data_IF_766313135316
#
_entry.id   IF_766313135316
#
_cell.length_a   1.000
_cell.length_b   1.000
_cell.length_c   1.000
_cell.angle_alpha   90.00
_cell.angle_beta   90.00
_cell.angle_gamma   90.00
#
_symmetry.space_group_name_H-M   'P 1'
#
loop_
_entity.id
_entity.type
_entity.pdbx_description
1 polymer ?
#
# COMPACT_ATOMS: atom_id res chain seq x y z
N UNK A 1 -29.92 -5.71 65.74
CA UNK A 1 -31.28 -6.15 64.59
C UNK A 1 -31.08 -4.69 63.88
N UNK A 2 -30.39 -4.76 62.81
CA UNK A 2 -30.51 -3.98 61.61
C UNK A 2 -29.07 -4.35 60.68
N UNK A 3 -29.27 -5.06 59.75
CA UNK A 3 -27.74 -5.01 59.01
C UNK A 3 -27.47 -4.55 57.96
N UNK A 4 -26.52 -3.77 57.85
CA UNK A 4 -26.09 -3.05 56.56
C UNK A 4 -25.87 -3.46 55.08
N UNK A 5 -26.69 -3.19 53.94
CA UNK A 5 -26.55 -4.02 52.98
C UNK A 5 -25.14 -3.19 52.29
N UNK A 6 -24.22 -4.35 52.08
CA UNK A 6 -23.23 -4.75 51.54
C UNK A 6 -23.42 -3.95 49.50
N UNK A 7 -21.89 -3.13 49.87
CA UNK A 7 -21.11 -3.69 48.31
C UNK A 7 -21.70 -3.84 46.90
N UNK A 8 -22.08 -3.42 45.93
CA UNK A 8 -22.30 -3.68 44.53
C UNK A 8 -20.92 -4.30 44.28
N UNK A 9 -21.67 -5.54 43.60
CA UNK A 9 -21.14 -6.48 42.54
C UNK A 9 -21.83 -6.54 41.45
N UNK A 10 -21.99 -6.31 40.35
CA UNK A 10 -22.38 -6.76 39.08
C UNK A 10 -22.17 -5.92 38.29
N UNK A 11 -21.57 -6.16 36.95
CA UNK A 11 -21.98 -7.44 35.64
C UNK A 11 -20.62 -7.04 34.96
N UNK A 12 -19.86 -8.16 34.71
CA UNK A 12 -18.94 -8.80 33.73
C UNK A 12 -20.08 -8.98 32.86
N UNK A 13 -19.99 -8.08 31.71
CA UNK A 13 -21.06 -8.55 30.40
C UNK A 13 -19.44 -9.61 29.63
N UNK A 14 -20.11 -10.75 29.48
CA UNK A 14 -19.93 -11.97 28.71
C UNK A 14 -20.04 -11.44 27.02
N UNK A 15 -19.03 -10.40 26.70
CA UNK A 15 -18.80 -10.72 24.82
C UNK A 15 -18.57 -11.70 24.10
N UNK A 16 -19.23 -13.20 24.38
CA UNK A 16 -18.34 -14.39 24.04
C UNK A 16 -18.89 -14.13 22.39
N UNK A 17 -18.22 -13.35 21.47
CA UNK A 17 -18.19 -13.65 19.80
C UNK A 17 -17.07 -14.58 20.23
N UNK A 18 -17.43 -15.86 19.78
CA UNK A 18 -16.73 -16.83 19.38
C UNK A 18 -15.74 -16.16 18.10
N UNK A 19 -14.20 -16.03 18.91
CA UNK A 19 -12.88 -15.76 18.00
C UNK A 19 -12.91 -17.14 17.08
N UNK A 20 -13.07 -16.88 16.00
CA UNK A 20 -13.06 -17.69 14.96
C UNK A 20 -11.41 -17.98 14.83
N UNK A 21 -10.61 -19.41 15.12
CA UNK A 21 -9.23 -19.86 15.02
C UNK A 21 -8.93 -19.27 14.07
N UNK A 22 -9.52 -19.07 12.65
CA UNK A 22 -8.95 -18.72 11.30
C UNK A 22 -8.78 -17.61 11.15
N UNK A 23 -9.14 -16.64 12.04
CA UNK A 23 -9.32 -14.75 11.76
C UNK A 23 -7.68 -14.35 12.07
N UNK A 24 -7.08 -14.30 11.11
CA UNK A 24 -5.75 -13.37 11.21
C UNK A 24 -5.78 -11.90 10.75
N UNK A 25 -5.22 -11.23 12.39
CA UNK A 25 -5.20 -9.79 12.25
C UNK A 25 -3.99 -9.49 11.81
N UNK A 26 -3.37 -8.68 11.33
CA UNK A 26 -1.82 -8.35 10.76
C UNK A 26 -2.27 -6.41 10.79
N UNK A 27 -1.39 -6.68 11.63
CA UNK A 27 -0.71 -4.92 11.64
C UNK A 27 0.50 -4.68 10.47
N UNK A 28 0.32 -3.25 9.72
CA UNK A 28 1.19 -3.51 8.70
C UNK A 28 2.44 -2.37 9.54
N UNK A 29 3.47 -3.22 8.75
CA UNK A 29 4.67 -2.82 9.51
C UNK A 29 4.91 -1.34 8.94
N UNK A 30 5.08 0.10 10.00
CA UNK A 30 5.22 1.29 9.63
C UNK A 30 7.04 1.30 9.01
N UNK A 31 7.40 2.28 8.52
CA UNK A 31 8.85 2.65 8.21
C UNK A 31 10.14 2.74 9.41
N UNK A 32 9.76 3.38 10.20
CA UNK A 32 10.58 3.50 11.60
C UNK A 32 10.18 2.08 12.50
N UNK A 33 11.05 1.80 12.85
CA UNK A 33 11.08 0.51 13.89
C UNK A 33 10.85 1.40 14.85
N UNK A 34 9.96 0.40 16.05
CA UNK A 34 9.67 1.17 17.25
C UNK A 34 10.54 1.32 18.32
N UNK A 35 11.97 0.98 18.10
CA UNK A 35 13.29 1.04 18.37
C UNK A 35 14.04 2.37 18.53
N UNK A 36 12.99 2.75 17.17
CA UNK A 36 13.73 4.27 16.00
C UNK A 36 14.08 5.40 16.73
N UNK A 37 15.52 5.56 16.90
CA UNK A 37 16.14 6.91 17.95
C UNK A 37 15.81 8.27 17.03
N UNK A 38 14.70 8.37 16.04
CA UNK A 38 14.18 9.30 15.64
C UNK A 38 12.71 9.79 16.46
N UNK A 39 12.92 11.30 16.48
CA UNK A 39 12.02 11.66 17.33
C UNK A 39 10.73 11.81 16.73
N UNK A 40 9.39 11.29 17.76
CA UNK A 40 7.93 10.88 17.53
C UNK A 40 7.48 12.58 16.39
N UNK A 41 7.53 13.71 17.06
CA UNK A 41 7.11 14.57 15.89
C UNK A 41 8.09 14.51 14.02
N UNK A 42 9.35 14.14 14.49
CA UNK A 42 9.94 14.12 12.89
C UNK A 42 9.52 13.08 11.97
N UNK A 43 9.11 11.51 12.89
CA UNK A 43 8.57 10.59 12.42
C UNK A 43 6.89 11.00 11.45
N UNK A 44 6.27 11.85 12.31
CA UNK A 44 5.19 11.91 11.60
C UNK A 44 5.17 13.14 10.43
N UNK A 45 5.81 13.95 10.82
CA UNK A 45 6.37 15.41 10.19
C UNK A 45 6.59 14.36 8.84
N UNK A 46 7.89 13.66 8.69
CA UNK A 46 8.53 12.91 7.37
C UNK A 46 6.94 11.86 6.78
N UNK A 47 5.83 11.22 7.66
CA UNK A 47 4.94 10.42 7.02
C UNK A 47 4.38 11.58 6.34
N UNK A 48 3.86 12.60 6.82
CA UNK A 48 2.67 13.45 6.79
C UNK A 48 3.35 14.37 5.06
N UNK A 49 4.74 14.88 5.12
CA UNK A 49 5.20 15.19 4.37
C UNK A 49 5.37 14.06 2.80
N UNK A 50 5.67 12.93 3.23
CA UNK A 50 5.69 11.95 2.19
C UNK A 50 4.15 11.34 1.55
N UNK A 51 3.32 11.57 2.32
CA UNK A 51 1.87 10.99 2.46
C UNK A 51 1.57 12.08 1.41
N UNK A 52 1.18 13.31 2.05
CA UNK A 52 1.44 14.57 1.04
C UNK A 52 1.55 14.53 -0.23
N UNK A 53 3.02 14.25 -0.57
CA UNK A 53 3.57 14.50 -2.00
C UNK A 53 3.12 13.42 -2.73
N UNK A 54 2.89 12.21 -2.18
CA UNK A 54 2.74 11.20 -2.45
C UNK A 54 1.07 11.11 -3.10
N UNK A 55 0.47 11.78 -2.10
CA UNK A 55 -0.87 11.84 -2.72
C UNK A 55 -1.12 12.70 -3.50
N UNK A 56 -0.43 13.99 -3.89
CA UNK A 56 -0.88 15.25 -5.03
C UNK A 56 -0.47 14.60 -5.62
N UNK A 57 0.10 13.33 -6.44
CA UNK A 57 0.86 13.16 -7.63
C UNK A 57 -0.06 13.90 -8.68
N UNK A 58 -1.26 14.21 -9.03
CA UNK A 58 -2.02 15.01 -9.87
C UNK A 58 -1.82 16.03 -9.97
N UNK A 59 -1.05 16.93 -9.14
CA UNK A 59 -0.33 18.63 -8.46
C UNK A 59 0.91 18.01 -9.37
N UNK A 60 1.72 17.05 -9.70
CA UNK A 60 3.22 17.34 -10.29
C UNK A 60 3.23 17.57 -11.54
N UNK A 61 2.01 17.40 -12.43
CA UNK A 61 2.09 17.36 -13.51
C UNK A 61 2.31 18.87 -13.99
N UNK A 62 1.92 19.80 -13.34
CA UNK A 62 1.96 21.39 -13.51
C UNK A 62 3.70 21.43 -13.34
N UNK A 63 4.10 21.18 -12.45
CA UNK A 63 6.23 21.50 -12.29
C UNK A 63 6.32 20.45 -13.63
N UNK A 64 5.99 19.65 -13.80
CA UNK A 64 6.55 18.97 -15.48
C UNK A 64 6.52 19.85 -16.65
N UNK A 65 5.16 20.17 -16.57
CA UNK A 65 4.56 21.03 -17.90
C UNK A 65 5.21 21.99 -17.51
N UNK A 66 5.44 23.05 -16.79
CA UNK A 66 6.30 24.34 -16.36
C UNK A 66 7.72 24.06 -17.18
N UNK A 67 8.73 22.69 -16.73
CA UNK A 67 9.70 22.37 -16.80
C UNK A 67 9.78 22.48 -18.06
N UNK A 68 9.41 21.47 -18.55
CA UNK A 68 9.01 21.35 -20.34
C UNK A 68 8.73 22.59 -21.26
N UNK A 69 8.34 23.72 -20.44
CA UNK A 69 8.19 25.07 -21.50
C UNK A 69 9.28 25.87 -20.99
N UNK A 70 9.84 25.73 -19.98
CA UNK A 70 11.32 26.41 -19.22
C UNK A 70 12.20 25.42 -20.65
N UNK A 71 12.41 24.76 -20.85
CA UNK A 71 13.46 23.62 -21.63
C UNK A 71 12.85 24.13 -23.05
N UNK A 72 11.79 24.15 -23.31
CA UNK A 72 11.12 24.66 -25.11
C UNK A 72 11.89 26.31 -25.24
N UNK A 73 11.73 27.37 -24.08
CA UNK A 73 12.31 28.54 -24.49
C UNK A 73 13.77 28.46 -24.11
N UNK A 74 14.08 27.90 -23.19
CA UNK A 74 15.75 28.13 -23.45
C UNK A 74 16.54 27.14 -25.11
N UNK A 75 15.88 26.71 -26.24
CA UNK A 75 16.00 26.22 -27.00
C UNK A 75 16.41 24.71 -26.99
N UNK A 76 16.38 24.19 -25.80
CA UNK A 76 16.12 22.62 -25.42
C UNK A 76 15.17 21.97 -25.94
N UNK A 77 14.43 22.03 -26.81
CA UNK A 77 12.82 21.35 -26.84
C UNK A 77 13.11 19.88 -26.91
N UNK A 78 14.19 19.92 -28.13
CA UNK A 78 15.13 18.60 -28.46
C UNK A 78 15.05 17.11 -27.13
N UNK A 79 15.16 17.99 -25.88
CA UNK A 79 15.72 16.84 -24.92
C UNK A 79 14.27 16.58 -24.20
N UNK A 80 13.39 17.44 -24.08
CA UNK A 80 11.67 16.99 -24.04
C UNK A 80 11.45 16.41 -25.12
N UNK A 81 11.25 16.60 -25.81
CA UNK A 81 11.34 15.04 -27.30
C UNK A 81 11.63 14.01 -27.34
N UNK A 82 13.08 14.38 -26.94
CA UNK A 82 13.81 13.15 -26.57
C UNK A 82 13.61 12.07 -25.38
N UNK A 83 12.95 12.47 -24.24
CA UNK A 83 12.28 11.84 -23.51
C UNK A 83 11.14 11.25 -23.51
N UNK A 84 10.54 12.38 -24.42
CA UNK A 84 8.90 11.26 -24.35
C UNK A 84 9.16 10.36 -26.05
N UNK A 85 10.35 10.55 -26.67
CA UNK A 85 10.11 9.58 -27.91
C UNK A 85 10.55 7.84 -27.10
N UNK A 86 11.59 8.33 -26.12
CA UNK A 86 12.28 7.13 -25.29
C UNK A 86 10.85 6.44 -24.51
N UNK A 87 10.08 6.73 -23.88
CA UNK A 87 8.79 6.82 -23.59
C UNK A 87 8.29 5.71 -24.47
N UNK A 88 7.74 6.26 -25.60
CA UNK A 88 6.68 5.62 -26.77
C UNK A 88 6.76 4.16 -27.21
N UNK A 89 7.75 3.50 -26.75
CA UNK A 89 8.22 1.47 -26.78
C UNK A 89 7.16 1.25 -25.49
N UNK A 90 7.50 2.23 -24.60
CA UNK A 90 6.92 1.78 -22.67
C UNK A 90 5.24 1.79 -23.19
N UNK A 91 5.21 2.81 -23.57
CA UNK A 91 3.36 2.85 -23.83
C UNK A 91 2.65 1.99 -24.64
N UNK A 92 3.67 1.84 -25.76
CA UNK A 92 2.75 0.84 -27.23
C UNK A 92 3.50 -0.63 -26.88
N UNK A 93 3.81 -0.95 -25.52
CA UNK A 93 4.04 -2.45 -25.23
C UNK A 93 2.95 -3.44 -24.54
N UNK A 94 2.34 -2.79 -24.41
CA UNK A 94 0.80 -3.19 -24.48
C UNK A 94 0.76 -3.95 -22.66
N UNK A 95 1.65 -4.27 -22.54
CA UNK A 95 1.83 -4.54 -20.69
C UNK A 95 0.80 -4.70 -20.02
N UNK A 96 -0.17 -3.44 -20.19
CA UNK A 96 -1.46 -3.13 -19.18
C UNK A 96 -2.42 -4.67 -19.46
N UNK A 97 -2.51 -4.85 -21.09
CA UNK A 97 -3.59 -5.76 -21.76
C UNK A 97 -2.82 -6.87 -21.08
N UNK A 98 -2.05 -7.46 -21.22
CA UNK A 98 -1.39 -8.73 -21.06
C UNK A 98 -1.85 -9.35 -19.84
N UNK A 99 -0.88 -8.29 -18.72
CA UNK A 99 -0.39 -8.68 -17.00
C UNK A 99 0.70 -8.80 -16.89
N UNK A 100 1.82 -8.76 -18.02
CA UNK A 100 3.01 -9.31 -17.56
C UNK A 100 4.02 -7.61 -17.64
N UNK A 101 3.68 -7.14 -16.69
CA UNK A 101 4.08 -5.55 -16.66
C UNK A 101 5.42 -5.88 -16.29
N UNK A 102 6.02 -5.06 -16.46
CA UNK A 102 7.92 -4.37 -16.11
C UNK A 102 7.78 -4.21 -14.47
N UNK A 103 7.33 -5.24 -13.84
CA UNK A 103 7.53 -4.93 -12.08
C UNK A 103 8.55 -4.35 -11.55
N UNK A 104 8.87 -3.26 -11.28
CA UNK A 104 9.68 -3.21 -10.12
C UNK A 104 10.13 -3.91 -8.98
N UNK A 105 10.64 -5.22 -8.84
CA UNK A 105 10.37 -5.44 -7.34
C UNK A 105 11.00 -5.00 -6.57
N UNK A 106 12.13 -4.22 -6.43
CA UNK A 106 12.80 -3.50 -4.87
C UNK A 106 11.83 -2.28 -5.34
N UNK A 107 11.55 -1.65 -5.83
CA UNK A 107 10.31 -0.64 -5.77
C UNK A 107 9.07 -0.93 -5.03
N UNK A 108 8.36 -2.72 -5.40
CA UNK A 108 7.03 -2.88 -4.69
C UNK A 108 7.62 -3.51 -3.37
N UNK A 109 8.47 -4.17 -2.91
CA UNK A 109 8.68 -4.41 -1.49
C UNK A 109 9.26 -3.22 -0.93
N UNK A 110 9.38 -1.99 -1.15
CA UNK A 110 10.30 -1.14 -0.42
C UNK A 110 9.76 -1.40 1.20
N UNK A 111 10.85 -0.57 2.08
CA UNK A 111 9.75 0.00 3.23
C UNK A 111 9.24 1.02 2.98
N UNK A 112 9.74 1.98 2.11
CA UNK A 112 9.13 3.17 2.14
C UNK A 112 7.84 3.70 2.38
N UNK A 113 6.99 2.30 1.91
CA UNK A 113 5.75 2.28 2.03
C UNK A 113 5.25 1.94 3.24
N UNK A 114 5.40 1.33 4.07
CA UNK A 114 5.55 1.38 5.90
C UNK A 114 5.29 3.39 5.96
N UNK A 115 5.77 4.23 5.37
CA UNK A 115 5.04 5.76 5.46
C UNK A 115 3.84 5.61 5.11
N UNK A 116 3.16 5.30 4.35
CA UNK A 116 1.88 5.37 3.60
C UNK A 116 0.85 4.36 4.58
N UNK A 117 1.56 2.96 4.95
CA UNK A 117 0.66 2.35 5.70
C UNK A 117 0.70 2.78 6.85
N UNK A 118 1.57 3.61 7.71
CA UNK A 118 1.23 4.94 8.79
C UNK A 118 0.22 5.63 8.79
N UNK A 119 0.39 6.41 7.61
CA UNK A 119 -0.51 7.10 6.96
C UNK A 119 -2.35 7.14 6.99
N UNK A 120 -2.15 6.08 6.45
CA UNK A 120 -3.73 5.16 5.82
C UNK A 120 -3.98 4.77 7.00
N UNK A 121 -3.64 4.15 8.36
CA UNK A 121 -3.31 3.20 9.29
C UNK A 121 -4.00 2.15 9.13
N UNK A 122 -3.42 1.56 8.03
CA UNK A 122 -3.97 0.02 7.21
C UNK A 122 -3.73 -1.03 8.36
N UNK A 123 -4.74 -1.81 9.00
CA UNK A 123 -5.16 -2.88 9.22
C UNK A 123 -5.86 -4.12 8.15
N UNK A 124 -5.45 -5.18 8.32
CA UNK A 124 -5.75 -5.99 7.27
C UNK A 124 -6.17 -7.44 8.74
N UNK A 125 -7.40 -7.92 8.04
CA UNK A 125 -7.79 -8.76 8.91
C UNK A 125 -8.44 -9.99 7.99
N UNK A 126 -8.00 -11.18 7.49
CA UNK A 126 -8.05 -12.65 7.17
C UNK A 126 -8.83 -12.88 7.87
N UNK A 127 -10.26 -13.36 7.33
CA UNK A 127 -11.24 -13.80 7.33
C UNK A 127 -11.11 -15.78 7.73
N UNK A 128 -10.28 -15.74 6.24
CA UNK A 128 -10.46 -17.42 5.92
C UNK A 128 -8.87 -17.17 5.10
N UNK A 129 -8.47 -18.80 5.47
CA UNK A 129 -7.35 -19.02 4.43
C UNK A 129 -7.74 -19.19 3.28
N UNK A 130 -6.80 -18.93 2.42
CA UNK A 130 -7.28 -18.79 0.80
C UNK A 130 -6.51 -20.46 0.14
N UNK A 131 -7.12 -21.39 -0.53
CA UNK A 131 -6.30 -22.60 -1.00
C UNK A 131 -5.77 -21.36 -2.33
N UNK A 132 -4.25 -22.04 -1.90
CA UNK A 132 -3.50 -21.57 -3.19
C UNK A 132 -4.00 -22.15 -4.56
N UNK A 133 -4.56 -23.01 -4.67
CA UNK A 133 -4.56 -23.90 -6.37
C UNK A 133 -6.10 -23.34 -6.89
N UNK A 134 -6.86 -22.34 -6.21
CA UNK A 134 -8.12 -21.81 -6.35
C UNK A 134 -7.41 -20.46 -6.91
N UNK A 135 -8.79 -19.88 -7.68
CA UNK A 135 -8.47 -18.51 -8.18
C UNK A 135 -9.32 -17.44 -7.77
N UNK A 136 -9.34 -16.40 -7.42
CA UNK A 136 -9.96 -15.49 -6.19
C UNK A 136 -9.77 -14.33 -7.12
N UNK A 137 -11.42 -13.35 -6.48
CA UNK A 137 -11.16 -11.83 -7.52
C UNK A 137 -11.07 -10.93 -6.28
N UNK A 138 -10.22 -10.23 -5.80
CA UNK A 138 -10.72 -9.18 -5.05
C UNK A 138 -10.76 -7.55 -5.78
N UNK A 139 -12.01 -7.53 -4.76
CA UNK A 139 -12.29 -5.68 -5.05
C UNK A 139 -11.66 -4.99 -4.10
N UNK A 140 -11.94 -3.49 -4.38
CA UNK A 140 -11.38 -2.39 -3.30
C UNK A 140 -12.63 -1.14 -3.99
N UNK A 141 -13.27 -0.97 -2.59
CA UNK A 141 -13.79 0.11 -2.43
C UNK A 141 -13.61 0.92 -1.38
N UNK A 142 -13.75 2.44 -1.03
CA UNK A 142 -13.82 3.39 -2.03
C UNK A 142 -12.96 3.85 -2.65
N UNK A 143 -13.46 4.78 -3.92
CA UNK A 143 -12.58 5.06 -4.81
C UNK A 143 -11.76 5.82 -5.08
N UNK A 144 -11.22 6.59 -3.80
CA UNK A 144 -10.48 8.03 -3.67
C UNK A 144 -9.14 7.94 -4.16
N UNK A 145 -7.89 7.38 -2.80
CA UNK A 145 -6.87 7.56 -3.43
C UNK A 145 -6.47 5.56 -3.37
N UNK A 146 -7.39 5.44 -4.52
CA UNK A 146 -6.82 3.95 -4.76
C UNK A 146 -5.43 3.27 -5.49
N UNK A 147 -4.72 4.92 -5.95
CA UNK A 147 -3.45 3.89 -6.18
C UNK A 147 -2.68 3.68 -5.10
N UNK A 148 -2.85 4.29 -3.59
CA UNK A 148 -1.71 4.32 -2.14
C UNK A 148 -2.48 2.88 -1.34
N UNK A 149 -3.85 3.04 -1.90
CA UNK A 149 -4.18 1.70 -0.84
C UNK A 149 -4.05 0.29 -1.69
N UNK A 150 -3.86 0.50 -3.09
CA UNK A 150 -3.07 -0.80 -3.82
C UNK A 150 -1.92 -0.79 -3.79
N UNK A 151 -1.15 -0.14 -3.58
CA UNK A 151 0.56 -0.16 -3.51
C UNK A 151 0.87 -0.62 -1.71
N UNK A 152 -0.04 -0.50 -0.46
CA UNK A 152 0.37 -0.48 0.67
C UNK A 152 -0.16 -1.65 0.63
N UNK A 153 -1.48 -2.40 -0.09
CA UNK A 153 -1.82 -4.01 -0.18
C UNK A 153 -0.90 -4.49 -0.38
N UNK A 154 -0.57 -4.33 -2.13
CA UNK A 154 -0.04 -5.31 -2.67
C UNK A 154 1.80 -4.90 -3.00
N UNK A 155 2.25 -4.02 -2.21
CA UNK A 155 3.84 -3.94 -2.46
C UNK A 155 4.03 -4.33 -1.53
N UNK A 156 3.53 -5.16 -0.17
CA UNK A 156 4.37 -6.38 0.93
C UNK A 156 3.43 -7.16 1.39
N UNK A 157 2.46 -6.33 1.58
CA UNK A 157 1.48 -6.90 2.64
C UNK A 157 0.69 -8.03 2.48
N UNK A 158 0.18 -8.28 0.73
CA UNK A 158 -0.16 -8.94 0.43
C UNK A 158 0.24 -10.66 0.70
N UNK A 159 1.58 -10.55 0.09
CA UNK A 159 2.77 -11.87 -0.25
C UNK A 159 2.38 -12.14 1.79
N UNK A 160 2.81 -11.23 2.81
CA UNK A 160 2.62 -11.67 4.04
C UNK A 160 1.50 -12.59 4.75
N UNK A 161 0.17 -11.95 4.43
CA UNK A 161 -1.06 -12.02 4.78
C UNK A 161 -2.01 -13.24 4.18
N UNK A 162 -1.21 -13.77 2.98
CA UNK A 162 -1.53 -14.90 2.01
C UNK A 162 -0.69 -15.34 1.44
N UNK A 163 0.29 -15.95 2.42
CA UNK A 163 2.01 -16.77 1.99
C UNK A 163 1.30 -17.81 0.76
N UNK A 164 1.92 -18.18 -0.72
CA UNK A 164 1.96 -19.37 -1.21
C UNK A 164 0.56 -18.40 -2.72
N UNK A 165 -0.26 -17.53 -2.01
CA UNK A 165 -1.54 -17.03 -3.12
C UNK A 165 -0.61 -16.01 -4.14
N UNK A 166 -0.13 -16.63 -5.79
CA UNK A 166 0.21 -15.85 -6.34
C UNK A 166 -0.85 -14.31 -6.94
N UNK A 167 -0.48 -13.71 -6.50
CA UNK A 167 -0.84 -12.33 -7.49
C UNK A 167 -0.77 -12.72 -9.02
N UNK A 168 -1.38 -11.73 -9.30
CA UNK A 168 -1.45 -11.39 -11.13
C UNK A 168 0.02 -10.58 -11.23
N UNK A 169 -0.23 -9.48 -10.19
CA UNK A 169 0.97 -8.78 -9.94
C UNK A 169 1.71 -9.35 -9.13
N UNK A 170 2.44 -10.85 -9.23
CA UNK A 170 3.97 -11.31 -8.98
C UNK A 170 3.94 -12.12 -9.78
N UNK A 171 4.53 -11.84 -11.25
CA UNK A 171 5.15 -12.66 -12.47
C UNK A 171 6.27 -12.55 -12.09
N UNK A 172 6.09 -14.36 -10.99
CA UNK A 172 7.47 -15.06 -11.06
C UNK A 172 7.23 -15.54 -12.44
N UNK A 173 8.94 -15.48 -12.55
CA UNK A 173 9.26 -16.39 -14.31
C UNK A 173 9.33 -17.27 -14.39
N UNK A 174 8.44 -18.44 -13.42
CA UNK A 174 8.74 -19.83 -13.47
C UNK A 174 7.15 -20.08 -14.16
N UNK A 175 7.36 -20.03 -15.26
CA UNK A 175 7.30 -21.25 -16.28
C UNK A 175 7.90 -22.17 -16.37
N UNK A 176 7.32 -23.72 -15.66
CA UNK A 176 7.81 -24.80 -16.11
C UNK A 176 6.75 -25.11 -17.37
N UNK A 177 8.03 -25.74 -18.53
CA UNK A 177 7.30 -26.52 -19.19
C UNK A 177 8.32 -27.46 -19.58
#
# INVERSE_FOLDING_TARGET
MAPDPKTQTSEKGDDLTPQRKDVLVYDTPGFFAEDSRVPLWAQSLITDVFSFVTTHYFVWSWPFLALFYYLYKNGRGYVAAALVALYLPSFFSGAQKTGNGNMWQALRTSSVWGLTNKFLRIKIIREQELDPKLKYIFGFHPHGIIVLSRLAIFGENFDRVFPGVTNRRKLDHHFYM
#
